data_IF_738953977657
#
_entry.id   IF_738953977657
#
_cell.length_a   1.000
_cell.length_b   1.000
_cell.length_c   1.000
_cell.angle_alpha   90.00
_cell.angle_beta   90.00
_cell.angle_gamma   90.00
#
_symmetry.space_group_name_H-M   'P 1'
#
loop_
_entity.id
_entity.type
_entity.pdbx_description
1 polymer ?
#
# COMPACT_ATOMS: atom_id res chain seq x y z
N UNK A 1 -34.10 23.43 -0.18
CA UNK A 1 -33.47 23.40 -1.54
C UNK A 1 -31.94 23.47 -1.72
N UNK A 2 -30.76 23.06 -1.99
CA UNK A 2 -29.62 23.22 -2.13
C UNK A 2 -29.32 24.58 -3.34
N UNK A 3 -28.49 25.19 -2.69
CA UNK A 3 -28.15 26.51 -3.79
C UNK A 3 -26.72 26.09 -4.85
N UNK A 4 -27.69 25.97 -6.03
CA UNK A 4 -26.78 25.00 -6.97
C UNK A 4 -25.34 26.08 -7.24
N UNK A 5 -25.62 27.17 -7.12
CA UNK A 5 -24.58 28.15 -7.90
C UNK A 5 -23.46 28.54 -6.70
N UNK A 6 -23.75 28.49 -5.12
CA UNK A 6 -22.24 28.43 -4.40
C UNK A 6 -21.51 27.54 -4.55
N UNK A 7 -20.09 27.57 -4.66
CA UNK A 7 -18.72 27.01 -4.32
C UNK A 7 -18.65 26.65 -3.25
N UNK A 8 -18.03 25.38 -3.27
CA UNK A 8 -17.25 25.20 -1.78
C UNK A 8 -16.71 26.40 -1.26
N UNK A 9 -15.72 26.74 -1.76
CA UNK A 9 -15.06 28.44 -1.27
C UNK A 9 -15.79 29.22 -0.88
N UNK A 10 -17.35 29.58 -1.32
CA UNK A 10 -17.92 30.70 -1.31
C UNK A 10 -18.73 30.62 0.05
N UNK A 11 -19.12 28.73 0.40
CA UNK A 11 -19.74 28.22 2.00
C UNK A 11 -18.97 28.08 2.79
N UNK A 12 -17.73 27.44 2.69
CA UNK A 12 -16.65 27.17 3.31
C UNK A 12 -15.65 27.22 3.08
N UNK A 13 -15.21 28.29 3.31
CA UNK A 13 -13.59 28.70 3.04
C UNK A 13 -12.88 28.39 3.77
N UNK A 14 -12.98 27.53 5.37
CA UNK A 14 -12.39 26.85 5.98
C UNK A 14 -11.77 25.38 5.20
N UNK A 15 -13.03 24.75 5.06
CA UNK A 15 -12.17 23.30 4.44
C UNK A 15 -12.07 23.48 2.94
N UNK A 16 -12.19 24.59 2.13
CA UNK A 16 -11.75 25.06 0.84
C UNK A 16 -10.14 25.44 0.97
N UNK A 17 -10.32 26.24 1.51
CA UNK A 17 -8.31 26.29 2.37
C UNK A 17 -7.89 25.37 2.28
N UNK A 18 -8.08 23.97 3.20
CA UNK A 18 -7.21 23.12 4.18
C UNK A 18 -7.15 22.09 2.38
N UNK A 19 -8.21 21.64 1.43
CA UNK A 19 -8.39 21.27 0.44
C UNK A 19 -7.39 22.13 -0.29
N UNK A 20 -7.04 23.64 -0.73
CA UNK A 20 -6.11 24.33 -1.65
C UNK A 20 -4.47 24.53 -1.07
N UNK A 21 -4.07 24.28 0.47
CA UNK A 21 -3.18 24.19 0.93
C UNK A 21 -2.59 22.63 1.10
N UNK A 22 -3.53 21.55 0.84
CA UNK A 22 -2.91 19.80 0.29
C UNK A 22 -2.51 20.02 -0.86
N UNK A 23 -3.55 21.17 -1.87
CA UNK A 23 -3.28 21.25 -3.30
C UNK A 23 -1.99 20.95 -3.46
N UNK A 24 -1.61 22.32 -3.02
CA UNK A 24 -0.04 23.29 -3.09
C UNK A 24 1.06 22.46 -2.72
N UNK A 25 0.82 21.59 -1.05
CA UNK A 25 1.93 20.82 -0.88
C UNK A 25 2.28 19.85 -1.47
N UNK A 26 0.76 18.98 -2.39
CA UNK A 26 1.09 17.91 -3.51
C UNK A 26 1.89 18.52 -4.69
N UNK A 27 1.75 19.75 -4.90
CA UNK A 27 2.77 20.54 -6.32
C UNK A 27 4.06 20.54 -5.52
N UNK A 28 3.86 21.03 -4.60
CA UNK A 28 5.46 21.72 -3.99
C UNK A 28 6.47 21.01 -3.79
N UNK A 29 5.93 19.32 -3.06
CA UNK A 29 6.55 18.37 -2.44
C UNK A 29 7.00 17.37 -3.18
N UNK A 30 7.93 16.76 -2.95
CA UNK A 30 8.32 14.87 -3.55
C UNK A 30 8.01 14.37 -2.15
N UNK A 31 7.24 13.47 -2.93
CA UNK A 31 6.73 12.21 -2.11
C UNK A 31 7.20 11.12 -2.26
N UNK A 32 8.31 10.80 -1.19
CA UNK A 32 8.56 9.11 -1.52
C UNK A 32 7.78 7.78 -0.37
N UNK A 33 6.86 8.49 0.31
CA UNK A 33 6.16 7.56 1.25
C UNK A 33 6.04 6.42 0.24
N UNK A 34 6.35 5.02 0.42
CA UNK A 34 5.94 3.89 -0.42
C UNK A 34 4.67 3.46 -0.91
N UNK A 35 3.74 3.89 0.51
CA UNK A 35 2.09 3.44 0.16
C UNK A 35 1.41 4.47 -0.26
N UNK A 36 1.95 5.58 -1.02
CA UNK A 36 1.60 6.86 -1.15
C UNK A 36 1.26 7.30 -3.14
N UNK A 37 0.18 7.55 -3.35
CA UNK A 37 0.63 7.90 -5.09
C UNK A 37 -0.80 8.85 -4.81
N UNK A 38 -0.55 9.50 -6.73
CA UNK A 38 -1.71 9.91 -7.05
C UNK A 38 -2.42 9.32 -8.03
N UNK A 39 -3.67 9.30 -7.14
CA UNK A 39 -5.06 9.56 -8.45
C UNK A 39 -5.10 9.82 -9.98
N UNK A 40 -5.46 9.30 -10.62
CA UNK A 40 -5.92 10.42 -12.30
C UNK A 40 -7.41 10.70 -12.01
N UNK A 41 -6.95 12.51 -12.33
CA UNK A 41 -8.92 12.99 -12.71
C UNK A 41 -9.96 12.14 -12.83
N UNK A 42 -9.78 11.35 -13.18
CA UNK A 42 -10.97 10.09 -13.63
C UNK A 42 -11.15 9.33 -12.50
N UNK A 43 -10.57 9.08 -11.85
CA UNK A 43 -11.05 8.52 -10.32
C UNK A 43 -11.13 9.18 -9.44
N UNK A 44 -10.79 10.70 -9.52
CA UNK A 44 -10.95 12.08 -8.56
C UNK A 44 -12.52 11.87 -9.18
N UNK A 45 -13.07 12.49 -10.47
CA UNK A 45 -14.49 12.28 -10.55
C UNK A 45 -15.36 11.36 -10.54
N UNK A 46 -15.10 10.12 -10.47
CA UNK A 46 -15.69 8.75 -9.98
C UNK A 46 -16.38 9.15 -8.11
N UNK A 47 -15.11 8.85 -8.05
CA UNK A 47 -15.16 9.34 -6.30
C UNK A 47 -15.97 10.80 -6.24
N UNK A 48 -16.05 11.66 -6.39
CA UNK A 48 -16.68 12.47 -6.14
C UNK A 48 -18.46 13.02 -6.99
N UNK A 49 -18.92 11.94 -7.46
CA UNK A 49 -19.72 11.32 -7.99
C UNK A 49 -21.04 11.12 -7.14
N UNK A 50 -22.41 11.39 -7.51
CA UNK A 50 -23.81 11.39 -7.04
C UNK A 50 -23.82 9.81 -6.80
N UNK A 51 -22.90 8.81 -6.96
CA UNK A 51 -23.14 7.30 -6.41
C UNK A 51 -22.99 7.51 -4.86
N UNK A 52 -22.23 8.29 -4.10
CA UNK A 52 -22.23 8.69 -2.57
C UNK A 52 -23.34 8.78 -2.43
N UNK A 53 -25.02 8.78 -2.81
CA UNK A 53 -25.87 9.33 -1.76
C UNK A 53 -26.63 7.74 -1.99
N UNK A 54 -26.04 6.84 -2.92
CA UNK A 54 -26.84 5.74 -3.13
C UNK A 54 -26.51 4.44 -1.48
N UNK A 55 -27.93 4.12 -0.97
CA UNK A 55 -27.83 2.83 -0.54
C UNK A 55 -28.00 1.68 -0.78
N UNK A 56 -26.72 1.03 -0.81
CA UNK A 56 -27.11 -0.14 -1.58
C UNK A 56 -26.15 -1.68 -0.74
N UNK A 57 -27.15 -2.07 0.45
CA UNK A 57 -26.51 -3.25 1.35
C UNK A 57 -27.18 -3.93 0.20
N UNK A 58 -26.48 -5.21 0.29
CA UNK A 58 -26.19 -6.71 -0.44
C UNK A 58 -24.40 -6.65 -1.43
N UNK A 59 -25.80 -6.96 -2.87
CA UNK A 59 -24.72 -7.67 -3.39
C UNK A 59 -25.35 -7.43 -4.98
N UNK A 60 -24.52 -7.28 -6.26
CA UNK A 60 -25.25 -7.02 -7.15
C UNK A 60 -26.51 -7.79 -7.48
N UNK A 61 -27.38 -7.86 -8.22
CA UNK A 61 -28.73 -8.63 -8.11
C UNK A 61 -29.54 -9.18 -6.83
N UNK A 62 -29.02 -9.03 -5.92
CA UNK A 62 -29.09 -8.98 -4.59
C UNK A 62 -28.88 -8.47 -3.90
N UNK A 63 -29.53 -6.89 -3.67
CA UNK A 63 -30.11 -5.73 -2.62
C UNK A 63 -31.12 -5.64 -2.00
N UNK A 64 -30.71 -5.52 -0.73
CA UNK A 64 -31.58 -5.11 0.32
C UNK A 64 -32.92 -4.15 0.23
N UNK A 65 -32.15 -2.54 -0.87
CA UNK A 65 -33.22 -1.48 -1.42
C UNK A 65 -33.37 -1.58 -2.59
N UNK A 66 -34.58 -0.86 -2.89
CA UNK A 66 -34.59 -0.63 -4.70
C UNK A 66 -33.94 0.71 -5.07
N UNK A 67 -33.79 0.49 -6.33
CA UNK A 67 -32.93 1.59 -7.20
C UNK A 67 -31.44 1.29 -7.28
N UNK A 68 -31.26 0.36 -7.44
CA UNK A 68 -29.69 -0.17 -7.34
C UNK A 68 -29.25 -0.56 -8.81
N UNK A 69 -30.06 -0.46 -9.95
CA UNK A 69 -29.86 -0.76 -11.13
C UNK A 69 -28.26 -0.12 -11.41
N UNK A 70 -28.16 0.94 -11.53
CA UNK A 70 -27.04 1.46 -12.07
C UNK A 70 -25.44 1.55 -11.06
N UNK A 71 -26.00 1.25 -10.01
CA UNK A 71 -24.63 1.15 -8.95
C UNK A 71 -24.59 -0.61 -8.91
N UNK A 72 -25.23 -1.63 -9.53
CA UNK A 72 -24.95 -2.78 -9.55
C UNK A 72 -24.32 -2.87 -10.89
N UNK A 73 -24.31 -2.29 -12.21
CA UNK A 73 -23.27 -2.04 -13.47
C UNK A 73 -22.14 -1.37 -12.44
N UNK A 74 -21.50 -0.38 -11.81
CA UNK A 74 -20.61 0.35 -11.38
C UNK A 74 -20.00 -0.90 -10.57
N UNK A 75 -20.76 -1.44 -9.65
CA UNK A 75 -19.74 -3.11 -8.69
C UNK A 75 -19.90 -3.87 -9.97
N UNK A 76 -20.56 -4.30 -10.63
CA UNK A 76 -19.85 -5.19 -11.37
C UNK A 76 -19.21 -5.19 -12.54
N UNK A 77 -18.69 -3.80 -12.39
CA UNK A 77 -17.31 -3.43 -13.80
C UNK A 77 -16.60 -3.58 -12.95
N UNK A 78 -16.47 -3.16 -11.47
CA UNK A 78 -15.67 -3.33 -10.64
C UNK A 78 -15.02 -4.43 -10.30
N UNK A 79 -16.22 -5.88 -10.42
CA UNK A 79 -15.59 -7.06 -9.70
C UNK A 79 -14.83 -7.98 -11.13
N UNK A 80 -15.40 -7.53 -12.47
CA UNK A 80 -15.25 -8.43 -13.55
C UNK A 80 -13.71 -7.66 -13.74
N UNK A 81 -13.48 -6.15 -13.88
CA UNK A 81 -12.21 -5.88 -14.24
C UNK A 81 -10.96 -6.19 -12.87
N UNK A 82 -11.22 -6.30 -11.78
CA UNK A 82 -10.09 -6.59 -10.76
C UNK A 82 -10.14 -8.37 -11.10
N UNK A 83 -11.61 -9.27 -11.54
CA UNK A 83 -10.72 -10.80 -11.61
C UNK A 83 -9.79 -10.83 -13.10
N UNK A 84 -10.12 -10.20 -13.90
CA UNK A 84 -9.82 -9.84 -14.94
C UNK A 84 -8.17 -9.38 -14.98
N UNK A 85 -8.29 -7.91 -14.08
CA UNK A 85 -6.92 -7.19 -13.73
C UNK A 85 -5.88 -8.45 -13.27
N UNK A 86 -6.41 -9.38 -12.23
CA UNK A 86 -5.41 -10.13 -11.35
C UNK A 86 -5.55 -11.59 -11.57
N UNK A 87 -6.37 -12.24 -12.70
CA UNK A 87 -6.60 -13.28 -13.14
C UNK A 87 -7.12 -14.29 -12.19
N UNK A 88 -8.05 -13.63 -11.77
CA UNK A 88 -8.93 -14.91 -10.27
C UNK A 88 -10.09 -14.80 -10.69
N UNK A 89 -10.73 -15.54 -9.82
CA UNK A 89 -11.80 -16.46 -10.22
C UNK A 89 -12.96 -15.37 -9.68
N UNK A 90 -12.91 -14.94 -8.46
CA UNK A 90 -13.64 -14.19 -7.29
C UNK A 90 -13.11 -12.93 -7.26
N UNK A 91 -13.88 -11.51 -6.81
CA UNK A 91 -13.15 -10.29 -6.38
C UNK A 91 -14.32 -9.91 -5.77
N UNK A 92 -14.10 -9.71 -4.34
CA UNK A 92 -15.23 -8.23 -3.29
C UNK A 92 -14.53 -7.29 -3.36
N UNK A 93 -15.09 -6.22 -4.19
CA UNK A 93 -14.70 -4.82 -4.18
C UNK A 93 -14.65 -4.06 -3.25
N UNK A 94 -16.44 -4.65 -2.12
CA UNK A 94 -16.94 -3.29 -1.33
C UNK A 94 -15.87 -3.31 0.15
N UNK A 95 -14.76 -3.59 0.42
CA UNK A 95 -13.93 -3.42 1.40
C UNK A 95 -13.57 -1.97 1.26
N UNK A 96 -13.78 -1.61 2.41
CA UNK A 96 -13.41 0.55 2.54
C UNK A 96 -11.99 0.82 2.64
N UNK A 97 -11.35 -0.45 3.07
CA UNK A 97 -9.78 -0.32 3.33
C UNK A 97 -9.18 -1.76 3.52
N UNK A 98 -8.07 -1.72 3.33
CA UNK A 98 -7.05 -2.76 3.46
C UNK A 98 -7.23 -3.92 4.49
N UNK A 99 -7.34 -2.86 5.74
CA UNK A 99 -7.78 -3.05 6.65
C UNK A 99 -8.49 -4.12 7.39
N UNK A 100 -9.99 -3.54 6.39
CA UNK A 100 -11.28 -4.37 6.56
C UNK A 100 -10.99 -5.15 5.51
N UNK A 101 -10.76 -5.82 5.02
CA UNK A 101 -10.22 -6.74 3.40
C UNK A 101 -9.71 -7.56 4.88
N UNK A 102 -8.50 -7.25 5.30
CA UNK A 102 -7.75 -8.69 5.71
C UNK A 102 -8.69 -8.80 7.35
N UNK A 103 -9.67 -8.09 7.83
CA UNK A 103 -10.45 -8.20 9.11
C UNK A 103 -11.77 -9.73 8.53
N UNK A 104 -12.12 -8.98 7.13
CA UNK A 104 -13.32 -9.89 6.94
C UNK A 104 -13.11 -11.29 6.42
N UNK A 105 -11.46 -11.14 5.85
CA UNK A 105 -10.93 -12.51 5.87
C UNK A 105 -10.30 -13.40 6.80
N UNK A 106 -9.83 -12.58 7.89
CA UNK A 106 -9.55 -13.27 8.97
C UNK A 106 -10.71 -14.29 9.92
N UNK A 107 -11.78 -13.51 9.70
CA UNK A 107 -12.50 -13.95 9.95
C UNK A 107 -13.48 -14.75 9.50
N UNK A 108 -13.30 -15.21 8.18
CA UNK A 108 -14.24 -16.04 7.43
C UNK A 108 -13.13 -17.26 7.76
N UNK A 109 -11.81 -17.45 8.00
CA UNK A 109 -10.77 -18.36 8.02
C UNK A 109 -10.88 -18.72 9.34
N UNK A 110 -10.99 -17.62 10.41
CA UNK A 110 -10.80 -17.66 11.90
C UNK A 110 -11.95 -17.98 13.03
N UNK A 111 -11.70 -18.55 13.71
CA UNK A 111 -12.49 -17.97 15.72
C UNK A 111 -12.01 -17.16 15.91
N UNK A 112 -12.80 -16.22 17.05
CA UNK A 112 -11.43 -15.66 18.37
C UNK A 112 -10.52 -17.00 18.89
N UNK A 113 -9.25 -16.60 18.97
CA UNK A 113 -8.59 -17.39 19.94
C UNK A 113 -7.63 -18.11 19.34
N UNK A 114 -8.27 -18.64 17.50
CA UNK A 114 -7.57 -19.59 16.59
C UNK A 114 -6.25 -18.79 16.57
N UNK A 115 -4.91 -19.74 16.40
CA UNK A 115 -3.62 -19.49 15.88
C UNK A 115 -3.42 -18.64 14.76
N UNK A 116 -3.01 -17.37 14.60
CA UNK A 116 -2.17 -16.53 13.17
C UNK A 116 -0.79 -16.73 13.32
N UNK A 117 -0.15 -17.30 11.99
CA UNK A 117 1.38 -16.49 12.23
C UNK A 117 1.31 -15.46 10.91
N UNK A 118 1.90 -14.34 11.02
CA UNK A 118 2.47 -12.99 10.27
C UNK A 118 3.63 -12.69 10.71
N UNK A 119 4.16 -11.87 9.79
CA UNK A 119 4.69 -10.78 9.65
C UNK A 119 5.21 -10.18 10.58
N UNK A 120 6.05 -9.47 11.63
CA UNK A 120 6.20 -8.62 12.59
C UNK A 120 6.42 -7.29 12.47
N UNK A 121 5.66 -6.55 12.77
CA UNK A 121 5.57 -5.32 12.16
C UNK A 121 6.84 -4.28 12.46
N UNK A 122 7.70 -4.54 13.55
CA UNK A 122 9.27 -4.49 13.93
C UNK A 122 10.03 -4.53 12.50
N UNK A 123 9.74 -5.52 11.89
CA UNK A 123 10.70 -6.15 10.65
C UNK A 123 10.11 -6.08 9.38
N UNK A 124 9.41 -5.29 9.33
CA UNK A 124 8.60 -4.93 8.06
C UNK A 124 6.85 -5.77 7.54
N UNK A 125 6.42 -6.11 8.64
CA UNK A 125 4.66 -6.29 8.28
C UNK A 125 3.66 -5.56 8.65
N UNK A 126 2.62 -5.87 8.51
CA UNK A 126 1.66 -4.80 8.85
C UNK A 126 0.95 -4.94 10.28
N UNK A 127 0.04 -3.58 10.21
CA UNK A 127 -0.76 -3.91 11.78
C UNK A 127 -1.91 -4.96 11.66
N UNK A 128 -2.20 -5.48 10.47
CA UNK A 128 -3.51 -6.45 10.89
C UNK A 128 -2.74 -7.80 10.71
N UNK A 129 -1.23 -7.78 10.81
CA UNK A 129 -0.50 -9.40 10.57
C UNK A 129 -0.20 -9.91 11.82
N UNK A 130 -1.07 -9.56 12.82
CA UNK A 130 -0.83 -9.93 14.39
C UNK A 130 -0.46 -9.20 15.17
N UNK A 131 -0.40 -7.42 15.65
CA UNK A 131 -0.15 -6.83 15.93
C UNK A 131 -0.87 -6.18 17.28
N UNK A 132 -0.85 -7.12 18.36
CA UNK A 132 -1.01 -6.77 19.72
C UNK A 132 -2.05 -5.51 20.11
N UNK A 133 -1.95 -4.13 19.36
CA UNK A 133 -2.57 -3.24 19.48
C UNK A 133 -4.29 -2.87 18.23
N UNK A 134 -3.89 -4.23 17.31
CA UNK A 134 -4.83 -4.11 16.48
C UNK A 134 -5.68 -5.49 16.97
N UNK A 135 -7.14 -5.47 15.70
CA UNK A 135 -7.68 -6.99 16.18
C UNK A 135 -7.53 -8.15 15.99
N UNK A 136 -6.14 -7.87 14.59
CA UNK A 136 -5.45 -9.67 14.49
C UNK A 136 -5.02 -10.25 15.87
N UNK A 137 -3.99 -9.20 16.59
CA UNK A 137 -3.80 -9.04 17.58
C UNK A 137 -4.44 -9.37 19.34
N UNK A 138 -5.86 -9.17 18.93
CA UNK A 138 -6.85 -8.77 19.97
C UNK A 138 -7.44 -10.50 20.19
N UNK A 139 -7.97 -10.60 19.16
CA UNK A 139 -9.14 -11.34 18.59
C UNK A 139 -8.08 -13.14 18.61
N UNK A 140 -6.91 -13.11 17.61
CA UNK A 140 -6.46 -14.12 17.97
C UNK A 140 -5.30 -14.49 18.06
N UNK A 141 -4.82 -15.40 18.58
CA UNK A 141 -3.31 -15.95 19.28
C UNK A 141 -2.07 -15.57 18.20
N UNK A 142 -1.77 -15.02 18.24
CA UNK A 142 -1.12 -14.25 17.20
C UNK A 142 0.72 -14.59 17.65
N UNK A 143 1.18 -15.27 16.27
CA UNK A 143 2.62 -15.53 16.68
C UNK A 143 3.32 -14.61 15.54
N UNK A 144 4.72 -14.36 15.34
CA UNK A 144 5.23 -13.61 14.51
C UNK A 144 6.41 -13.80 14.23
N UNK A 145 7.16 -14.31 12.64
CA UNK A 145 8.07 -14.58 12.25
C UNK A 145 8.72 -12.98 12.12
N UNK A 146 9.78 -13.46 11.61
CA UNK A 146 10.97 -11.98 11.57
C UNK A 146 11.95 -12.23 9.88
N UNK A 147 12.32 -11.70 10.00
CA UNK A 147 13.92 -11.77 8.64
C UNK A 147 14.99 -11.88 9.71
N UNK A 148 16.01 -12.81 9.07
CA UNK A 148 17.11 -13.14 8.80
C UNK A 148 18.26 -12.09 8.99
N UNK A 149 18.69 -11.73 10.91
CA UNK A 149 19.20 -10.65 10.96
C UNK A 149 20.69 -10.22 9.84
N UNK A 150 20.79 -11.50 9.79
CA UNK A 150 22.45 -11.21 9.07
C UNK A 150 22.37 -10.57 7.30
N UNK A 151 20.55 -11.15 6.92
CA UNK A 151 20.95 -10.50 5.36
C UNK A 151 19.86 -9.63 5.08
N UNK A 152 18.79 -9.06 6.38
CA UNK A 152 17.65 -8.72 5.95
C UNK A 152 16.30 -9.72 4.94
N UNK A 153 16.90 -10.51 4.67
CA UNK A 153 15.69 -11.39 4.10
C UNK A 153 14.51 -12.43 4.98
N UNK A 154 13.32 -12.68 4.59
CA UNK A 154 12.54 -12.94 5.24
C UNK A 154 12.93 -14.68 5.73
N UNK A 155 12.90 -15.30 7.09
CA UNK A 155 13.85 -16.75 7.13
C UNK A 155 12.72 -17.86 6.72
N UNK A 156 12.48 -17.80 5.90
CA UNK A 156 11.59 -19.02 5.60
C UNK A 156 11.95 -20.76 6.41
N UNK A 157 12.71 -20.44 7.21
CA UNK A 157 13.23 -22.08 7.98
C UNK A 157 12.40 -21.80 9.50
N UNK A 158 12.66 -20.55 9.65
CA UNK A 158 11.89 -19.96 11.22
C UNK A 158 10.41 -20.41 10.75
N UNK A 159 9.64 -19.58 9.76
CA UNK A 159 8.60 -19.50 9.50
C UNK A 159 7.82 -21.03 9.48
N UNK A 160 8.92 -22.21 8.97
CA UNK A 160 8.29 -23.22 9.08
C UNK A 160 8.51 -24.10 10.52
N UNK A 161 9.71 -23.59 10.97
CA UNK A 161 9.51 -24.13 12.69
C UNK A 161 8.85 -23.80 13.05
N UNK A 162 8.38 -22.29 13.40
CA UNK A 162 7.14 -22.06 13.99
C UNK A 162 5.85 -22.45 13.80
N UNK A 163 5.55 -22.66 12.43
CA UNK A 163 4.18 -22.93 11.98
C UNK A 163 4.29 -24.47 12.84
N UNK A 164 5.34 -25.48 12.58
CA UNK A 164 5.19 -26.64 13.09
C UNK A 164 4.94 -26.99 14.71
N UNK A 165 5.90 -25.75 15.42
CA UNK A 165 5.46 -25.57 16.87
C UNK A 165 4.45 -24.94 17.34
N UNK A 166 3.54 -24.10 16.49
CA UNK A 166 2.51 -23.34 17.22
C UNK A 166 0.98 -23.77 16.00
N UNK A 167 0.94 -24.37 14.93
CA UNK A 167 -0.12 -24.96 14.27
C UNK A 167 -0.98 -23.88 13.71
N UNK A 168 -0.76 -23.24 13.87
CA UNK A 168 -1.66 -21.90 13.14
C UNK A 168 -2.66 -22.35 12.12
N UNK A 169 -4.19 -21.88 12.46
CA UNK A 169 -4.58 -22.05 11.09
C UNK A 169 -5.03 -21.18 10.14
N UNK A 170 -4.00 -20.12 10.33
CA UNK A 170 -3.87 -18.82 9.24
C UNK A 170 -2.21 -18.20 9.47
N UNK A 171 -1.92 -18.94 7.91
CA UNK A 171 -0.83 -17.85 7.35
C UNK A 171 -0.55 -16.59 6.97
N UNK A 172 -0.04 -15.61 7.46
CA UNK A 172 -0.36 -14.49 6.78
C UNK A 172 0.85 -13.92 5.92
N UNK A 173 0.99 -14.20 4.66
CA UNK A 173 2.49 -13.48 3.73
C UNK A 173 1.78 -12.06 3.07
N UNK A 174 3.03 -11.36 3.24
CA UNK A 174 2.99 -10.07 2.55
C UNK A 174 3.35 -9.14 3.79
N UNK A 175 3.29 -8.07 3.29
CA UNK A 175 4.86 -7.15 4.36
C UNK A 175 4.46 -5.41 4.13
N UNK A 176 4.90 -4.49 4.32
CA UNK A 176 4.81 -3.33 4.04
C UNK A 176 6.02 -2.72 3.97
N UNK A 177 7.07 -2.91 4.79
CA UNK A 177 8.77 -2.71 4.41
C UNK A 177 9.89 -3.75 3.95
N UNK A 178 9.43 -4.55 2.51
CA UNK A 178 10.52 -5.57 2.56
C UNK A 178 10.61 -5.49 1.17
N UNK A 179 11.82 -5.13 0.61
CA UNK A 179 12.46 -4.56 -0.84
C UNK A 179 12.51 -6.30 -1.97
N UNK A 180 12.56 -7.03 -1.14
CA UNK A 180 12.67 -8.10 -2.03
C UNK A 180 11.65 -8.90 -2.37
N UNK A 181 11.50 -9.76 -3.46
CA UNK A 181 10.57 -10.46 -3.97
C UNK A 181 9.94 -11.54 -2.78
N UNK A 182 8.90 -11.80 -2.52
CA UNK A 182 8.76 -13.01 -1.33
C UNK A 182 8.36 -14.29 -2.60
N UNK A 183 8.88 -15.66 -1.93
CA UNK A 183 8.61 -17.13 -2.40
C UNK A 183 6.89 -16.98 -1.75
N UNK A 184 5.93 -17.10 -2.64
CA UNK A 184 4.40 -17.38 -2.44
C UNK A 184 4.70 -18.70 -2.37
N UNK A 185 4.86 -19.46 -2.67
CA UNK A 185 4.90 -20.81 -2.73
C UNK A 185 5.80 -21.84 -1.87
N UNK A 186 7.09 -21.43 -1.43
CA UNK A 186 7.35 -21.34 0.09
C UNK A 186 6.94 -21.42 1.34
N UNK A 187 5.38 -20.32 1.00
CA UNK A 187 4.57 -20.40 2.28
C UNK A 187 3.44 -21.06 2.05
N UNK A 188 3.04 -21.50 0.61
CA UNK A 188 2.33 -22.67 0.64
C UNK A 188 2.56 -23.85 1.09
N UNK A 189 3.69 -24.25 0.60
CA UNK A 189 4.54 -25.37 1.47
C UNK A 189 4.04 -25.87 2.51
N UNK A 190 4.52 -24.83 3.65
CA UNK A 190 4.69 -24.43 4.56
C UNK A 190 3.19 -24.63 5.49
N UNK A 191 2.61 -23.50 4.66
CA UNK A 191 0.83 -23.75 5.34
C UNK A 191 0.16 -25.56 4.96
N UNK A 192 0.82 -26.21 4.05
CA UNK A 192 0.01 -27.23 3.67
C UNK A 192 0.95 -28.06 4.88
N UNK A 193 2.00 -27.94 4.99
CA UNK A 193 2.98 -29.19 6.11
C UNK A 193 2.16 -28.70 7.17
N UNK A 194 1.14 -28.20 7.59
CA UNK A 194 0.49 -27.70 9.00
C UNK A 194 -0.83 -27.93 8.87
N UNK A 195 -1.41 -28.09 7.94
CA UNK A 195 -3.31 -28.02 7.47
C UNK A 195 -3.28 -26.56 7.75
N UNK A 196 -3.13 -25.39 7.13
CA UNK A 196 -3.41 -23.90 7.54
C UNK A 196 -3.56 -23.02 5.70
N UNK A 197 -4.39 -22.40 6.26
CA UNK A 197 -4.72 -21.00 5.36
C UNK A 197 -3.91 -20.92 5.17
N UNK A 198 -3.45 -20.27 3.75
CA UNK A 198 -2.94 -19.30 3.27
C UNK A 198 -3.37 -18.10 3.02
N UNK A 199 -3.46 -16.95 3.80
CA UNK A 199 -3.47 -15.61 2.87
C UNK A 199 -2.97 -14.57 2.50
N UNK A 200 -2.58 -13.70 1.81
CA UNK A 200 -1.39 -13.44 1.12
C UNK A 200 -1.71 -12.10 0.72
N UNK A 201 -1.40 -10.78 1.66
CA UNK A 201 -1.67 -9.40 1.41
C UNK A 201 -0.70 -8.82 0.53
N UNK A 202 -1.34 -8.60 -0.60
CA UNK A 202 -0.06 -7.75 -1.74
C UNK A 202 -0.45 -6.56 -1.80
N UNK A 203 -0.94 -5.76 -0.65
CA UNK A 203 -1.46 -4.40 -0.59
C UNK A 203 -0.02 -3.08 -1.34
N UNK A 204 1.17 -3.37 -0.97
CA UNK A 204 2.24 -2.56 -1.49
C UNK A 204 2.58 -3.25 -2.96
N UNK A 205 2.46 -4.71 -3.28
CA UNK A 205 2.83 -4.39 -5.01
C UNK A 205 1.89 -5.11 -5.62
N UNK A 206 0.31 -5.09 -5.32
CA UNK A 206 -0.43 -4.99 -6.18
C UNK A 206 -0.26 -4.49 -7.47
N UNK A 207 0.17 -3.29 -7.71
CA UNK A 207 0.36 -2.24 -9.57
C UNK A 207 1.29 -3.37 -9.93
N UNK A 208 2.39 -3.68 -8.90
CA UNK A 208 3.18 -4.66 -9.68
C UNK A 208 3.09 -6.05 -10.03
N UNK A 209 2.16 -6.85 -8.95
CA UNK A 209 1.24 -7.92 -9.30
C UNK A 209 0.69 -7.77 -10.73
N UNK A 210 -0.05 -6.99 -10.73
CA UNK A 210 -1.14 -6.57 -12.13
C UNK A 210 -0.23 -6.38 -13.33
N UNK A 211 0.79 -5.97 -13.46
CA UNK A 211 1.43 -5.49 -14.73
C UNK A 211 2.48 -6.96 -14.78
N UNK A 212 2.89 -8.15 -14.02
CA UNK A 212 3.59 -8.77 -14.01
C UNK A 212 5.16 -8.56 -13.78
N UNK A 213 5.60 -7.56 -13.11
CA UNK A 213 6.85 -7.41 -12.44
C UNK A 213 6.93 -7.69 -11.00
N UNK A 214 6.35 -8.38 -10.72
CA UNK A 214 6.22 -9.18 -9.24
C UNK A 214 5.34 -10.03 -9.38
N UNK A 215 5.64 -11.13 -8.63
CA UNK A 215 5.21 -12.89 -8.97
C UNK A 215 3.66 -12.37 -8.12
N UNK A 216 2.39 -13.48 -9.07
CA UNK A 216 1.30 -13.37 -8.65
C UNK A 216 1.33 -14.20 -7.55
N UNK A 217 0.39 -14.18 -6.53
CA UNK A 217 -0.01 -14.95 -4.93
C UNK A 217 -1.29 -15.84 -5.60
N UNK A 218 -1.86 -15.27 -6.61
CA UNK A 218 -3.39 -15.65 -6.78
C UNK A 218 -3.52 -17.06 -6.98
N UNK A 219 -2.32 -18.02 -7.45
CA UNK A 219 -2.73 -19.46 -8.19
C UNK A 219 -1.81 -20.27 -6.31
N UNK A 220 -1.92 -19.98 -5.94
CA UNK A 220 -1.14 -20.47 -4.16
C UNK A 220 -2.00 -20.15 -3.18
N UNK A 221 -2.32 -18.74 -3.20
CA UNK A 221 -2.96 -18.63 -1.66
C UNK A 221 -4.59 -18.74 -2.09
N UNK A 222 -4.96 -19.01 -0.57
CA UNK A 222 -6.54 -19.55 -0.60
C UNK A 222 -7.38 -18.41 -0.58
N UNK A 223 -6.92 -17.27 0.10
CA UNK A 223 -7.48 -15.60 -0.19
C UNK A 223 -5.82 -14.74 -0.41
N UNK A 224 -6.28 -13.81 -0.90
CA UNK A 224 -5.43 -12.45 -1.61
C UNK A 224 -6.37 -11.15 -1.01
N UNK A 225 -6.09 -10.44 -0.43
CA UNK A 225 -6.08 -9.04 -0.11
C UNK A 225 -4.88 -8.12 -0.71
N UNK A 226 -5.76 -6.64 -0.75
CA UNK A 226 -5.21 -5.87 -1.33
C UNK A 226 -5.91 -4.22 -0.86
N UNK A 227 -5.20 -3.23 -1.40
CA UNK A 227 -5.23 -1.98 -0.80
C UNK A 227 -5.66 -1.43 -2.53
N UNK A 228 -6.35 -0.39 -2.89
CA UNK A 228 -6.31 0.03 -4.42
C UNK A 228 -5.57 0.74 -4.54
N UNK A 229 -5.23 1.94 -3.45
CA UNK A 229 -4.32 3.18 -3.67
C UNK A 229 -2.55 3.12 -3.56
N UNK A 230 -1.98 2.20 -3.53
CA UNK A 230 -0.71 2.47 -3.36
C UNK A 230 -0.04 2.14 -4.84
N UNK A 231 0.66 0.86 -5.12
CA UNK A 231 1.29 0.66 -6.40
C UNK A 231 0.05 0.46 -7.19
N UNK A 232 -1.45 0.31 -6.96
CA UNK A 232 -2.25 0.21 -8.12
C UNK A 232 -3.12 1.99 -8.62
N UNK A 233 -2.51 2.44 -8.19
CA UNK A 233 -2.48 4.10 -7.68
C UNK A 233 -4.46 4.50 -8.12
N UNK A 234 -5.09 3.69 -7.56
CA UNK A 234 -6.72 4.12 -7.27
C UNK A 234 -7.30 4.67 -6.01
N UNK A 235 -8.37 4.76 -5.91
CA UNK A 235 -8.94 5.48 -4.81
C UNK A 235 -8.49 4.31 -3.55
N UNK A 236 -8.10 5.24 -2.47
CA UNK A 236 -8.72 4.51 -1.25
C UNK A 236 -9.60 3.41 -0.74
N UNK A 237 -9.44 2.02 -0.89
CA UNK A 237 -9.87 1.00 -0.47
C UNK A 237 -9.03 -0.14 -0.25
N UNK A 238 -9.84 -1.33 0.33
CA UNK A 238 -9.82 -2.19 0.01
C UNK A 238 -10.40 -3.88 -1.57
N UNK A 239 -9.63 -4.53 -1.61
CA UNK A 239 -10.22 -5.61 -1.98
C UNK A 239 -9.69 -7.13 -1.67
N UNK A 240 -10.98 -7.77 -2.05
CA UNK A 240 -10.49 -9.94 -1.80
C UNK A 240 -10.52 -9.86 -3.21
N UNK A 241 -9.64 -11.00 -3.14
CA UNK A 241 -9.67 -11.85 -4.69
C UNK A 241 -9.22 -13.58 -4.08
N UNK A 242 -10.10 -14.03 -4.56
CA UNK A 242 -9.08 -15.55 -4.56
C UNK A 242 -9.37 -16.33 -6.10
N UNK A 243 -9.17 -17.50 -5.81
CA UNK A 243 -9.55 -18.71 -6.96
C UNK A 243 -10.81 -19.18 -6.82
N UNK A 244 -11.92 -20.09 -7.45
CA UNK A 244 -12.90 -20.83 -7.53
C UNK A 244 -12.90 -21.81 -6.05
N UNK A 245 -13.80 -21.18 -4.93
CA UNK A 245 -14.46 -21.98 -3.68
C UNK A 245 -15.12 -21.81 -3.71
N UNK A 246 -16.51 -21.99 -3.60
CA UNK A 246 -17.82 -21.94 -3.55
C UNK A 246 -18.19 -21.55 -1.61
N UNK A 247 -17.29 -22.62 -1.16
CA UNK A 247 -17.83 -22.30 0.17
C UNK A 247 -16.92 -20.91 0.95
N UNK A 248 -15.76 -21.01 0.47
CA UNK A 248 -14.62 -19.80 0.60
C UNK A 248 -15.39 -18.00 0.55
N UNK A 249 -16.22 -18.47 -0.42
CA UNK A 249 -16.19 -16.72 -1.27
C UNK A 249 -17.83 -16.48 -1.00
N UNK A 250 -18.51 -17.69 -0.34
CA UNK A 250 -19.75 -17.35 0.16
C UNK A 250 -19.21 -16.60 1.66
N UNK A 251 -18.34 -17.43 2.63
CA UNK A 251 -17.81 -16.87 3.89
C UNK A 251 -17.07 -15.14 3.29
N UNK A 252 -16.46 -15.22 2.89
CA UNK A 252 -16.14 -13.65 2.68
C UNK A 252 -17.16 -12.91 2.13
N UNK A 253 -18.15 -12.86 1.26
CA UNK A 253 -19.34 -12.23 1.36
C UNK A 253 -20.09 -12.01 2.25
N UNK A 254 -20.39 -13.03 2.75
CA UNK A 254 -21.10 -13.16 4.30
C UNK A 254 -19.87 -12.15 5.40
N UNK A 255 -18.90 -12.47 5.17
CA UNK A 255 -18.06 -11.65 5.93
C UNK A 255 -17.62 -10.10 6.14
N UNK A 256 -17.94 -9.78 4.66
CA UNK A 256 -17.72 -8.42 3.99
C UNK A 256 -19.06 -7.72 4.30
N UNK A 257 -19.95 -7.87 4.13
CA UNK A 257 -21.56 -7.77 4.52
C UNK A 257 -22.50 -8.94 4.80
N UNK A 258 -23.33 -8.97 5.73
CA UNK A 258 -22.99 -7.95 6.63
C UNK A 258 -22.25 -7.68 8.20
N UNK A 259 -21.13 -8.79 7.89
CA UNK A 259 -20.19 -9.31 9.24
C UNK A 259 -19.63 -8.33 9.26
N UNK A 260 -18.91 -7.42 8.89
CA UNK A 260 -18.04 -6.63 9.19
C UNK A 260 -18.13 -5.13 8.71
N UNK A 261 -19.42 -4.91 7.85
CA UNK A 261 -19.42 -3.53 7.03
C UNK A 261 -21.02 -3.62 6.54
N UNK A 262 -21.65 -1.92 6.80
CA UNK A 262 -23.14 -2.27 6.05
C UNK A 262 -23.22 -1.38 4.76
N UNK A 263 -24.15 -0.24 4.13
CA UNK A 263 -23.61 0.05 2.63
C UNK A 263 -22.27 0.27 2.50
N UNK A 264 -22.43 -0.53 0.95
CA UNK A 264 -20.97 0.06 0.46
C UNK A 264 -20.97 1.36 -0.01
N UNK A 265 -19.97 1.91 -0.16
CA UNK A 265 -19.23 3.15 -0.66
C UNK A 265 -19.13 3.04 -2.21
N UNK A 266 -20.34 3.26 -2.79
CA UNK A 266 -20.56 2.62 -4.42
C UNK A 266 -19.53 3.97 -4.84
N UNK A 267 -19.61 5.98 -5.04
CA UNK A 267 -18.55 6.47 -5.34
C UNK A 267 -17.29 5.90 -5.68
N UNK A 268 -16.53 5.26 -4.30
CA UNK A 268 -15.63 4.19 -4.18
C UNK A 268 -15.48 3.47 -5.03
N UNK A 269 -16.31 2.68 -4.85
CA UNK A 269 -16.58 1.28 -5.94
C UNK A 269 -16.46 1.68 -7.64
N UNK A 270 -16.74 2.67 -7.98
CA UNK A 270 -17.08 3.43 -9.46
C UNK A 270 -15.86 3.89 -9.85
N UNK A 271 -14.97 4.22 -8.33
CA UNK A 271 -13.57 4.57 -8.98
C UNK A 271 -12.57 3.61 -8.71
N UNK A 272 -12.69 2.73 -8.21
CA UNK A 272 -12.12 1.08 -8.05
C UNK A 272 -12.27 0.68 -9.91
N UNK A 273 -13.79 0.91 -9.86
CA UNK A 273 -13.80 0.33 -11.81
C UNK A 273 -13.10 1.15 -12.19
N UNK A 274 -12.93 2.78 -12.31
CA UNK A 274 -11.86 3.58 -13.39
C UNK A 274 -10.92 2.80 -13.15
N UNK A 275 -10.06 3.09 -11.96
CA UNK A 275 -8.49 2.48 -11.66
C UNK A 275 -8.39 1.11 -12.11
N UNK A 276 -9.15 0.15 -11.83
CA UNK A 276 -9.26 -1.09 -12.41
C UNK A 276 -8.73 -0.87 -14.03
N UNK A 277 -9.52 -0.56 -14.72
CA UNK A 277 -9.39 0.10 -16.23
C UNK A 277 -8.01 0.78 -16.60
N UNK A 278 -7.59 1.84 -15.92
CA UNK A 278 -6.43 2.15 -16.23
C UNK A 278 -5.04 1.43 -15.95
N UNK A 279 -5.61 0.27 -15.13
CA UNK A 279 -4.11 -0.40 -14.93
C UNK A 279 -4.28 -1.75 -15.92
N UNK A 280 -5.42 -1.83 -16.72
CA UNK A 280 -5.30 -2.84 -17.53
C UNK A 280 -4.64 -2.12 -19.07
N UNK A 281 -4.43 -0.97 -19.05
CA UNK A 281 -3.90 -0.13 -20.21
C UNK A 281 -2.28 -0.62 -19.97
N UNK A 282 -1.88 -0.93 -21.54
CA UNK A 282 -0.20 -0.75 -21.68
C UNK A 282 0.62 0.22 -21.09
N UNK A 283 0.41 1.18 -21.20
CA UNK A 283 0.81 2.55 -20.46
C UNK A 283 0.98 2.31 -18.83
N UNK A 284 0.03 1.48 -17.96
CA UNK A 284 0.23 1.31 -16.76
C UNK A 284 1.09 0.03 -16.25
N UNK A 285 1.58 -0.43 -17.46
CA UNK A 285 2.65 -1.66 -17.59
C UNK A 285 4.15 -1.07 -17.66
N UNK A 286 4.30 0.19 -18.40
CA UNK A 286 5.10 0.57 -18.55
C UNK A 286 6.00 1.85 -17.55
N UNK A 287 4.80 2.43 -16.81
CA UNK A 287 4.64 2.74 -15.48
C UNK A 287 5.24 2.43 -14.42
N UNK A 288 4.78 1.03 -14.13
CA UNK A 288 5.85 -0.04 -12.73
C UNK A 288 6.30 -0.55 -13.38
N UNK A 289 6.93 -0.80 -14.35
CA UNK A 289 8.43 -0.76 -15.16
C UNK A 289 9.59 0.39 -14.39
N UNK A 290 9.08 1.51 -15.00
CA UNK A 290 9.66 3.00 -14.43
C UNK A 290 9.76 3.22 -12.79
N UNK A 291 8.50 2.78 -12.24
CA UNK A 291 8.92 2.58 -10.49
C UNK A 291 9.65 1.82 -10.04
N UNK A 292 9.91 0.65 -10.84
CA UNK A 292 10.88 -0.62 -10.27
C UNK A 292 12.67 -0.23 -10.88
N UNK A 293 12.55 0.52 -11.80
CA UNK A 293 13.52 1.24 -12.56
C UNK A 293 14.14 2.00 -11.30
N UNK A 294 13.30 3.73 -11.29
CA UNK A 294 13.37 4.12 -10.16
C UNK A 294 14.27 4.23 -9.30
N UNK A 295 13.04 3.12 -8.22
CA UNK A 295 13.79 2.38 -7.01
C UNK A 295 15.00 1.74 -7.04
N UNK A 296 15.32 0.99 -7.96
CA UNK A 296 16.71 -0.04 -8.17
C UNK A 296 17.79 1.79 -8.16
N UNK A 297 17.46 2.68 -9.02
CA UNK A 297 18.70 3.93 -9.08
C UNK A 297 18.15 4.33 -7.83
N UNK A 298 17.43 4.63 -6.91
CA UNK A 298 17.82 5.44 -5.99
C UNK A 298 18.19 4.27 -4.78
N UNK A 299 18.26 3.34 -4.54
CA UNK A 299 18.86 2.26 -3.78
C UNK A 299 20.48 2.29 -3.97
N UNK A 300 21.18 2.50 -4.88
CA UNK A 300 22.09 2.23 -5.55
C UNK A 300 23.05 3.05 -4.96
N UNK A 301 22.44 4.48 -5.79
CA UNK A 301 23.05 5.98 -4.84
C UNK A 301 23.58 6.02 -3.63
N UNK A 302 22.39 5.86 -2.92
CA UNK A 302 22.07 5.56 -1.21
C UNK A 302 23.44 4.77 -0.99
N UNK A 303 23.57 3.75 -1.80
CA UNK A 303 24.69 2.61 -0.68
C UNK A 303 25.65 3.22 -1.62
N UNK A 304 25.63 3.49 -2.41
CA UNK A 304 27.10 4.09 -3.06
C UNK A 304 27.67 5.09 -2.26
N UNK A 305 26.77 6.07 -1.45
CA UNK A 305 26.78 7.38 -0.91
C UNK A 305 26.95 6.81 1.12
N UNK A 306 26.98 5.20 1.33
CA UNK A 306 27.46 4.72 2.18
C UNK A 306 26.09 4.45 2.89
N UNK A 307 24.82 5.00 2.68
CA UNK A 307 23.43 4.61 3.42
C UNK A 307 23.30 2.84 3.10
N UNK A 308 23.42 1.88 4.18
CA UNK A 308 23.00 0.59 3.79
C UNK A 308 21.79 0.12 3.49
N UNK A 309 21.00 -0.36 2.50
CA UNK A 309 19.88 -0.85 2.16
C UNK A 309 19.47 -2.00 2.84
N UNK A 310 18.73 -1.79 3.36
CA UNK A 310 18.68 -3.76 3.83
C UNK A 310 17.97 -4.38 3.12
N UNK A 311 18.52 -5.84 3.31
CA UNK A 311 18.32 -6.76 2.38
C UNK A 311 19.18 -6.67 0.92
N UNK A 312 20.30 -5.68 1.37
CA UNK A 312 20.79 -5.47 0.07
C UNK A 312 20.67 -4.47 -1.18
N UNK A 313 19.24 -3.87 -1.31
CA UNK A 313 19.16 -3.50 -2.31
C UNK A 313 17.55 -3.85 -2.66
N UNK A 314 16.80 -3.44 -3.52
CA UNK A 314 15.40 -3.79 -3.94
C UNK A 314 14.77 -4.18 -5.26
N UNK A 315 14.20 -5.17 -5.11
CA UNK A 315 13.36 -5.81 -6.60
C UNK A 315 11.97 -5.36 -6.45
N UNK A 316 11.16 -4.17 -6.01
CA UNK A 316 10.39 -4.05 -6.28
C UNK A 316 10.00 -2.07 -6.05
N UNK A 317 9.27 -1.82 -5.96
CA UNK A 317 8.50 -0.06 -5.93
C UNK A 317 9.31 0.76 -4.29
N UNK A 318 9.81 0.06 -3.33
CA UNK A 318 10.31 0.63 -1.85
C UNK A 318 11.69 0.09 -1.66
N UNK A 319 12.09 0.83 -0.46
CA UNK A 319 13.66 0.56 0.08
C UNK A 319 13.62 0.70 1.10
N UNK A 320 14.02 0.12 2.26
CA UNK A 320 14.30 0.33 3.70
C UNK A 320 15.86 0.86 3.58
N UNK A 321 16.22 2.17 4.31
CA UNK A 321 17.26 3.00 4.33
C UNK A 321 17.91 2.88 5.86
N UNK A 322 18.93 1.89 6.25
CA UNK A 322 19.77 1.88 7.59
C UNK A 322 20.55 2.63 7.93
N UNK A 323 20.11 3.89 8.66
CA UNK A 323 20.76 4.80 9.36
C UNK A 323 21.66 4.99 10.56
N UNK A 324 21.62 3.82 10.83
CA UNK A 324 22.35 2.78 11.97
C UNK A 324 23.88 3.41 12.04
N UNK A 325 24.28 3.39 11.20
CA UNK A 325 25.90 3.15 10.89
C UNK A 325 26.44 4.95 10.83
N UNK A 326 25.74 5.81 10.13
CA UNK A 326 25.35 6.97 10.71
C UNK A 326 25.71 8.30 11.27
N UNK A 327 24.66 6.87 12.68
CA UNK A 327 24.34 7.63 13.97
C UNK A 327 22.76 8.46 14.17
N UNK A 328 22.05 8.58 12.71
CA UNK A 328 20.72 9.09 12.40
C UNK A 328 19.76 8.62 12.86
N UNK A 329 18.75 9.80 13.47
CA UNK A 329 17.76 8.49 13.94
C UNK A 329 16.73 8.93 12.63
N UNK A 330 15.77 8.02 12.30
CA UNK A 330 14.78 8.46 11.24
C UNK A 330 13.85 9.28 11.54
N UNK A 331 13.77 9.64 13.00
CA UNK A 331 12.93 11.01 13.27
C UNK A 331 13.27 12.11 12.90
N UNK A 332 15.11 12.34 12.92
CA UNK A 332 15.87 13.58 12.76
C UNK A 332 15.69 13.66 10.99
N UNK A 333 15.45 12.54 10.61
CA UNK A 333 16.23 12.32 9.08
C UNK A 333 14.71 13.14 8.53
N UNK A 334 13.71 12.40 8.75
CA UNK A 334 11.99 12.77 8.49
C UNK A 334 12.14 14.14 8.50
N UNK A 335 12.23 15.04 9.35
CA UNK A 335 12.16 16.65 9.74
C UNK A 335 12.91 16.56 8.78
N UNK A 336 14.35 16.56 8.88
CA UNK A 336 15.11 17.68 7.80
C UNK A 336 14.73 17.60 6.62
N UNK A 337 14.64 16.57 5.74
CA UNK A 337 13.63 16.02 4.55
C UNK A 337 12.81 16.96 4.56
N UNK A 338 11.50 16.80 5.15
CA UNK A 338 10.53 17.45 5.52
C UNK A 338 10.59 18.80 4.84
N UNK A 339 11.65 19.41 6.12
CA UNK A 339 12.03 21.20 5.86
C UNK A 339 12.67 21.46 4.64
N UNK A 340 13.15 20.47 3.86
CA UNK A 340 13.16 20.15 2.05
C UNK A 340 12.67 20.20 1.28
N UNK A 341 11.01 20.04 1.63
CA UNK A 341 9.72 19.60 0.90
C UNK A 341 9.92 17.92 0.57
N UNK A 342 10.95 17.38 0.61
CA UNK A 342 10.91 15.60 0.80
C UNK A 342 9.98 15.06 1.63
N UNK A 343 9.00 14.60 1.16
CA UNK A 343 8.18 14.00 2.48
C UNK A 343 8.38 12.36 2.02
N UNK A 344 9.31 11.61 3.40
CA UNK A 344 9.67 10.49 3.62
C UNK A 344 8.61 9.68 5.01
N UNK A 345 8.55 8.20 5.01
CA UNK A 345 8.60 8.12 6.63
C UNK A 345 9.84 7.54 7.55
N UNK A 346 10.04 7.40 8.49
CA UNK A 346 10.64 6.88 9.39
C UNK A 346 10.15 5.44 9.72
N UNK A 347 11.04 4.70 9.52
CA UNK A 347 11.18 3.21 9.92
C UNK A 347 12.29 2.53 10.44
N UNK A 348 11.38 1.35 11.66
CA UNK A 348 12.25 0.30 12.22
C UNK A 348 12.97 -0.23 11.31
N UNK A 349 14.31 -0.71 11.38
CA UNK A 349 15.19 -1.49 10.72
C UNK A 349 15.32 -2.78 11.50
N UNK A 350 16.06 -3.52 10.78
CA UNK A 350 16.52 -4.80 11.48
C UNK A 350 17.88 -4.39 12.87
N UNK A 351 17.43 -5.07 14.03
CA UNK A 351 18.14 -4.80 15.09
C UNK A 351 18.18 -2.84 15.08
N UNK A 352 17.04 -2.29 15.54
CA UNK A 352 17.05 -1.05 15.61
C UNK A 352 17.36 -1.07 17.07
N UNK A 353 18.06 -0.15 17.48
CA UNK A 353 18.50 0.71 18.82
C UNK A 353 17.29 1.40 19.38
N UNK A 354 16.81 2.10 18.72
CA UNK A 354 16.08 3.34 18.82
C UNK A 354 14.71 2.81 19.44
N UNK A 355 13.70 3.47 20.11
CA UNK A 355 12.49 2.59 20.28
C UNK A 355 11.30 3.37 19.08
N UNK A 356 10.23 2.84 18.72
CA UNK A 356 8.96 2.79 17.58
C UNK A 356 8.52 4.10 17.19
N UNK A 357 8.72 5.07 17.99
CA UNK A 357 8.55 6.95 17.51
C UNK A 357 9.65 7.28 17.07
N UNK A 358 11.17 7.00 17.55
CA UNK A 358 12.32 7.39 17.25
C UNK A 358 12.74 6.73 15.65
N UNK A 359 12.79 5.40 15.78
CA UNK A 359 13.56 4.76 14.79
C UNK A 359 14.70 4.88 14.13
N UNK A 360 15.65 4.37 13.45
CA UNK A 360 17.01 4.37 12.55
C UNK A 360 17.13 4.33 11.40
N UNK A 361 16.01 4.48 10.92
CA UNK A 361 15.71 3.91 9.28
C UNK A 361 14.62 5.16 8.60
N UNK A 362 14.62 4.84 7.38
CA UNK A 362 14.04 5.43 6.75
C UNK A 362 13.28 4.70 5.54
N UNK A 363 11.72 4.35 5.06
CA UNK A 363 11.34 3.59 3.91
C UNK A 363 11.09 4.87 3.08
N UNK A 364 11.45 4.46 1.93
CA UNK A 364 11.42 5.38 0.89
C UNK A 364 10.58 4.50 -0.50
N UNK A 365 9.85 4.91 -1.13
CA UNK A 365 9.01 4.47 -2.28
C UNK A 365 8.89 5.81 -3.87
N UNK A 366 8.67 4.77 -4.60
CA UNK A 366 9.07 5.59 -5.98
C UNK A 366 7.51 5.73 -6.78
N UNK A 367 6.85 5.14 -6.77
CA UNK A 367 5.45 5.17 -7.19
C UNK A 367 5.29 6.70 -7.66
N UNK A 368 4.73 7.76 -6.47
CA UNK A 368 4.20 8.78 -6.60
C UNK A 368 5.05 10.23 -7.32
N UNK A 369 6.42 9.89 -6.96
CA UNK A 369 7.29 10.20 -8.10
C UNK A 369 7.35 10.13 -9.63
N UNK A 370 7.42 8.56 -9.50
CA UNK A 370 7.03 7.85 -10.90
C UNK A 370 5.90 8.78 -11.61
N UNK A 371 4.34 8.55 -11.37
CA UNK A 371 3.16 8.93 -11.49
C UNK A 371 3.34 10.59 -11.97
N UNK A 372 4.13 11.30 -11.12
CA UNK A 372 4.93 12.68 -11.38
C UNK A 372 5.44 13.21 -12.92
N UNK A 373 6.07 12.01 -13.13
CA UNK A 373 6.80 11.46 -14.40
C UNK A 373 8.04 11.49 -14.14
N UNK A 374 8.91 11.50 -13.20
CA UNK A 374 10.80 11.72 -12.96
C UNK A 374 10.49 10.16 -13.34
N UNK A 375 11.95 10.03 -14.34
CA UNK A 375 12.77 9.40 -14.39
C UNK A 375 13.85 8.82 -13.71
N UNK A 376 15.13 8.05 -14.42
CA UNK A 376 16.11 8.14 -14.23
C UNK A 376 16.79 9.31 -13.42
N UNK A 377 16.97 10.23 -14.45
CA UNK A 377 17.47 11.65 -14.17
C UNK A 377 16.90 12.10 -13.03
N UNK A 378 15.85 12.33 -12.98
CA UNK A 378 15.25 12.78 -12.37
C UNK A 378 14.99 12.75 -10.50
N UNK A 379 15.65 11.25 -10.62
CA UNK A 379 15.78 10.02 -9.72
C UNK A 379 17.00 10.21 -8.59
N UNK A 380 18.36 10.40 -9.96
CA UNK A 380 19.65 10.81 -9.44
C UNK A 380 19.33 12.07 -9.08
N UNK A 381 19.13 13.11 -9.35
CA UNK A 381 19.26 14.28 -8.50
C UNK A 381 18.77 14.44 -7.16
N UNK A 382 17.15 13.78 -7.68
CA UNK A 382 16.28 13.80 -5.87
C UNK A 382 17.81 13.43 -4.72
N UNK A 383 17.57 12.03 -5.46
CA UNK A 383 18.46 10.66 -4.43
C UNK A 383 19.85 11.63 -3.92
N UNK A 384 20.71 12.30 -4.82
CA UNK A 384 21.70 13.18 -4.24
C UNK A 384 21.90 14.08 -3.28
N UNK A 385 20.34 14.85 -3.77
CA UNK A 385 20.21 16.11 -2.36
C UNK A 385 19.70 14.95 -1.03
N UNK A 386 18.83 14.22 -1.12
CA UNK A 386 18.38 13.30 -0.07
C UNK A 386 19.83 12.73 0.97
N UNK A 387 20.74 12.88 0.01
CA UNK A 387 21.99 12.01 0.42
C UNK A 387 22.99 13.38 1.24
N UNK A 388 23.00 14.18 0.10
CA UNK A 388 23.36 16.02 0.90
C UNK A 388 22.89 16.35 2.27
N UNK A 389 21.65 16.05 2.32
CA UNK A 389 21.10 16.65 3.51
C UNK A 389 21.29 15.46 4.62
N UNK A 390 21.23 13.92 4.29
CA UNK A 390 21.74 13.33 5.16
C UNK A 390 23.24 13.01 5.99
N UNK A 391 23.93 13.66 4.99
CA UNK A 391 25.84 14.17 5.62
C UNK A 391 25.92 14.77 6.33
N UNK A 392 24.94 16.01 6.17
CA UNK A 392 24.96 16.80 7.44
C UNK A 392 23.83 17.76 7.68
N UNK A 393 23.21 16.62 8.40
CA UNK A 393 21.39 17.11 8.54
C UNK A 393 21.24 18.14 9.31
N UNK A 394 22.24 19.16 10.47
CA UNK A 394 21.99 19.92 10.77
C UNK A 394 22.38 21.23 9.71
N UNK A 395 22.53 20.90 8.77
CA UNK A 395 22.80 22.02 7.83
C UNK A 395 21.64 22.54 6.71
N UNK A 396 21.61 23.62 7.35
CA UNK A 396 20.51 24.53 7.17
C UNK A 396 20.37 25.24 6.21
N UNK A 397 21.76 25.38 5.55
CA UNK A 397 22.37 26.07 4.37
C UNK A 397 21.83 25.14 3.64
N UNK A 398 22.02 23.88 3.16
CA UNK A 398 21.92 22.51 2.50
C UNK A 398 20.55 22.50 2.46
N UNK A 399 19.75 22.17 3.19
CA UNK A 399 18.39 22.20 3.20
C UNK A 399 17.69 23.40 2.62
N UNK A 400 17.66 24.45 2.89
CA UNK A 400 17.37 25.54 1.83
C UNK A 400 17.92 25.93 0.73
N UNK A 401 18.72 25.29 0.16
CA UNK A 401 19.29 24.72 -0.90
C UNK A 401 18.68 24.04 -2.07
N UNK A 402 18.99 22.92 -1.00
CA UNK A 402 17.94 21.76 -1.49
C UNK A 402 16.06 21.86 -1.99
N UNK A 403 15.44 22.74 -0.89
CA UNK A 403 14.02 23.03 -0.86
C UNK A 403 13.99 24.20 -2.42
N UNK A 404 14.96 24.72 -2.55
CA UNK A 404 14.96 25.60 -3.68
C UNK A 404 15.24 24.83 -5.19
N UNK A 405 15.69 23.82 -5.03
CA UNK A 405 16.22 22.73 -5.98
C UNK A 405 14.72 22.06 -6.08
N UNK A 406 14.42 21.41 -5.36
CA UNK A 406 12.88 20.52 -5.22
C UNK A 406 11.76 21.30 -5.79
N UNK A 407 11.42 22.80 -5.31
CA UNK A 407 10.48 23.37 -5.47
C UNK A 407 10.62 23.75 -7.24
N UNK A 408 11.94 23.72 -7.75
CA UNK A 408 12.18 24.34 -9.40
C UNK A 408 11.65 22.51 -9.94
N UNK A 409 12.02 21.61 -9.43
CA UNK A 409 11.66 20.51 -10.23
C UNK A 409 10.50 20.06 -9.75
N UNK A 410 9.67 20.37 -9.18
CA UNK A 410 8.42 20.29 -9.13
C UNK A 410 7.86 20.77 -10.32
N UNK A 411 7.78 22.24 -10.30
CA UNK A 411 7.60 23.32 -11.40
C UNK A 411 7.23 22.42 -12.92
N UNK A 412 8.32 21.80 -13.07
CA UNK A 412 8.61 21.03 -14.45
C UNK A 412 7.39 19.59 -14.48
N UNK A 413 7.61 19.16 -13.64
CA UNK A 413 6.70 17.84 -13.42
C UNK A 413 5.48 17.91 -12.33
N UNK A 414 4.49 19.00 -12.88
CA UNK A 414 3.36 19.38 -12.17
C UNK A 414 2.52 17.90 -11.83
N UNK A 415 1.86 17.74 -10.73
CA UNK A 415 1.04 16.75 -10.19
C UNK A 415 -0.33 16.51 -11.16
N UNK A 416 -1.22 17.24 -11.60
CA UNK A 416 -2.35 17.52 -11.68
C UNK A 416 -2.68 18.52 -13.32
N UNK A 417 -1.23 18.75 -13.91
CA UNK A 417 -1.42 19.62 -14.75
C UNK A 417 -1.37 21.37 -13.90
N UNK A 418 -0.38 21.94 -14.38
CA UNK A 418 -0.44 23.25 -13.72
C UNK A 418 -1.90 24.27 -14.60
N UNK A 419 -2.70 24.64 -14.21
CA UNK A 419 -3.85 25.44 -14.35
C UNK A 419 -3.33 27.25 -14.83
#
# INVERSE_FOLDING_TARGET
MFDTNSTLAAYDPEIARAIEQEERRQEEHIELIASENYTSPRVLAAQGSVLTNKYAEGYPGKRYYGGCEYVDDAETLAIERAKALFGADYANVQPHSGSQANAAACMALLKPGDTLLGMSLAEGGHLTHGTKVNFSGRLYNAVQYGLDASTGLIDYDQVEALAKEHRPKLIIAGFSAYSRVVDWQRFRDIADSVDAYLMVDMAHVAGLVATGHYPSPISVADVVTTTTHKTLRGPRGGLILARKNDELTKKFNSLVFPGNQGGPLMHVIAAKAVAFKEAMEPSFRDYQAAVCANAKVMAGILAERGYPIVSGGTENHLMLVSLIEKGITGKAADEALGNANITVNKNAVPNDPESPFVTSGLRLGTPAITTRGFGAEETRLLTGWIADILDDIDNTATIDRVRGDVLALCKRFPVYGGS
#
